data_IF_133023958016
#
_entry.id   IF_133023958016
#
_cell.length_a   1.000
_cell.length_b   1.000
_cell.length_c   1.000
_cell.angle_alpha   90.00
_cell.angle_beta   90.00
_cell.angle_gamma   90.00
#
_symmetry.space_group_name_H-M   'P 1'
#
loop_
_entity.id
_entity.type
_entity.pdbx_description
1 polymer ?
#
# COMPACT_ATOMS: atom_id res chain seq x y z
N UNK A 1 -24.41 -4.54 55.17
CA UNK A 1 -25.08 -3.55 54.97
C UNK A 1 -24.08 -2.19 54.24
N UNK A 2 -23.50 -2.33 53.20
CA UNK A 2 -22.85 -1.24 52.59
C UNK A 2 -23.26 0.20 53.53
N UNK A 3 -24.51 0.81 52.91
CA UNK A 3 -24.94 1.85 53.07
C UNK A 3 -24.98 2.14 54.57
N UNK A 4 -25.33 1.30 55.52
CA UNK A 4 -25.89 1.67 57.06
C UNK A 4 -23.85 1.68 57.45
N UNK A 5 -22.39 0.97 56.85
CA UNK A 5 -21.53 1.42 57.20
C UNK A 5 -21.21 3.00 56.78
N UNK A 6 -21.44 3.24 55.44
CA UNK A 6 -21.05 4.70 54.89
C UNK A 6 -21.62 5.67 55.75
N UNK A 7 -22.71 5.71 56.48
CA UNK A 7 -23.57 6.50 57.32
C UNK A 7 -22.61 6.53 58.77
N UNK A 8 -22.28 5.26 59.09
CA UNK A 8 -21.48 5.77 60.43
C UNK A 8 -19.99 6.07 60.05
N UNK A 9 -19.67 5.86 58.72
CA UNK A 9 -18.12 6.42 58.80
C UNK A 9 -18.33 8.07 58.07
N UNK A 10 -19.18 8.62 57.85
CA UNK A 10 -19.83 9.76 57.09
C UNK A 10 -20.70 10.76 57.52
N UNK A 11 -20.52 10.46 59.17
CA UNK A 11 -21.42 10.62 59.95
C UNK A 11 -21.72 12.63 59.86
N UNK A 12 -20.36 13.28 59.49
CA UNK A 12 -20.89 14.66 59.34
C UNK A 12 -21.69 15.06 57.97
N UNK A 13 -21.32 14.01 56.88
CA UNK A 13 -22.63 14.54 55.49
C UNK A 13 -24.25 14.48 56.14
N UNK A 14 -24.58 13.97 57.08
CA UNK A 14 -25.80 13.88 57.53
C UNK A 14 -26.63 13.11 56.30
N UNK A 15 -26.13 11.90 55.65
CA UNK A 15 -27.07 11.70 54.77
C UNK A 15 -28.44 11.21 55.49
N UNK A 16 -29.66 11.02 54.26
CA UNK A 16 -30.81 10.54 54.61
C UNK A 16 -30.90 9.03 54.83
N UNK A 17 -31.87 8.34 55.35
CA UNK A 17 -31.77 6.73 55.62
C UNK A 17 -32.71 6.45 54.23
N UNK A 18 -32.27 6.08 53.35
CA UNK A 18 -33.03 5.63 51.93
C UNK A 18 -34.38 4.69 51.76
N UNK A 19 -35.69 4.63 52.00
CA UNK A 19 -36.23 4.12 52.56
C UNK A 19 -36.42 2.75 51.79
N UNK A 20 -36.60 1.26 52.20
CA UNK A 20 -36.70 0.30 51.51
C UNK A 20 -36.93 0.17 49.92
N UNK A 21 -38.04 0.66 49.51
CA UNK A 21 -38.79 1.10 48.74
C UNK A 21 -37.73 1.96 47.41
N UNK A 22 -36.96 3.06 47.65
CA UNK A 22 -35.93 3.85 47.72
C UNK A 22 -34.48 2.31 47.05
N UNK A 23 -34.28 1.76 48.13
CA UNK A 23 -33.22 0.54 47.54
C UNK A 23 -33.87 -0.19 46.37
N UNK A 24 -34.74 -0.50 46.05
CA UNK A 24 -35.16 -1.64 45.42
C UNK A 24 -35.68 -1.14 44.15
N UNK A 25 -36.00 0.47 43.97
CA UNK A 25 -35.91 0.91 42.95
C UNK A 25 -34.42 1.55 42.33
N UNK A 26 -33.82 1.98 42.94
CA UNK A 26 -32.33 2.25 42.82
C UNK A 26 -31.38 1.10 42.22
N UNK A 27 -31.97 -0.40 42.81
CA UNK A 27 -31.41 -1.65 42.45
C UNK A 27 -32.02 -1.81 41.08
N UNK A 28 -33.36 -1.93 40.99
CA UNK A 28 -33.58 -2.06 39.55
C UNK A 28 -33.40 -1.37 38.20
N UNK A 29 -33.09 0.42 38.59
CA UNK A 29 -32.75 0.94 37.73
C UNK A 29 -30.99 0.68 37.47
N UNK A 30 -30.30 -0.04 38.42
CA UNK A 30 -29.17 -0.50 38.40
C UNK A 30 -28.63 -1.02 37.42
N UNK A 31 -30.01 -2.47 37.57
CA UNK A 31 -30.09 -3.44 36.82
C UNK A 31 -30.29 -3.62 35.17
N UNK A 32 -30.99 -2.49 35.36
CA UNK A 32 -31.50 -1.94 33.40
C UNK A 32 -30.41 -1.71 32.82
N UNK A 33 -29.83 -0.49 33.92
CA UNK A 33 -28.54 0.35 33.09
C UNK A 33 -27.66 -0.43 32.42
N UNK A 34 -27.49 -0.08 30.72
CA UNK A 34 -26.87 -0.71 29.84
C UNK A 34 -25.66 -0.19 30.22
N UNK A 35 -24.39 -0.55 30.31
CA UNK A 35 -23.18 0.08 30.96
C UNK A 35 -22.65 0.53 29.38
N UNK A 36 -21.62 1.27 29.06
CA UNK A 36 -21.21 1.64 28.41
C UNK A 36 -19.66 1.51 28.24
N UNK A 37 -19.42 0.41 27.30
CA UNK A 37 -18.34 -0.67 27.42
C UNK A 37 -17.54 0.26 26.66
N UNK A 38 -16.63 1.40 27.52
CA UNK A 38 -15.03 1.46 26.86
C UNK A 38 -13.93 0.40 26.72
N UNK A 39 -13.75 0.35 25.82
CA UNK A 39 -12.84 -0.85 24.87
C UNK A 39 -11.49 -0.33 25.44
N UNK A 40 -11.49 -1.06 26.74
CA UNK A 40 -10.44 -1.17 27.92
C UNK A 40 -9.70 -3.02 27.79
N UNK A 41 -11.08 -3.55 27.89
CA UNK A 41 -10.45 -5.05 27.89
C UNK A 41 -10.33 -5.71 25.69
N UNK A 42 -9.10 -5.79 25.36
CA UNK A 42 -9.25 -6.61 24.44
C UNK A 42 -10.10 -8.11 24.14
N UNK A 43 -11.61 -7.65 23.98
CA UNK A 43 -12.15 -9.08 23.71
C UNK A 43 -11.46 -10.06 22.89
N UNK A 44 -11.00 -11.00 23.49
CA UNK A 44 -10.29 -12.60 23.12
C UNK A 44 -11.34 -12.66 21.42
N UNK A 45 -11.63 -11.74 20.43
CA UNK A 45 -12.17 -12.23 19.04
C UNK A 45 -12.23 -13.92 19.06
N UNK A 46 -13.19 -14.61 19.63
CA UNK A 46 -12.98 -15.78 18.32
C UNK A 46 -12.14 -15.64 17.58
N UNK A 47 -11.74 -16.89 17.36
CA UNK A 47 -10.49 -17.38 15.83
C UNK A 47 -10.84 -17.02 14.48
N UNK A 48 -10.84 -15.73 14.36
CA UNK A 48 -11.33 -15.41 13.09
C UNK A 48 -9.37 -15.22 13.13
N UNK A 49 -9.45 -15.94 12.15
CA UNK A 49 -8.01 -16.06 10.91
C UNK A 49 -7.62 -14.84 10.47
N UNK A 50 -6.60 -14.09 11.49
CA UNK A 50 -6.16 -12.49 10.87
C UNK A 50 -6.05 -12.51 9.34
N UNK A 51 -6.52 -11.70 8.69
CA UNK A 51 -6.40 -11.54 7.46
C UNK A 51 -4.96 -11.15 6.96
N UNK A 52 -3.82 -11.07 6.57
CA UNK A 52 -3.08 -10.45 5.81
C UNK A 52 -3.46 -9.77 5.03
N UNK A 53 -3.11 -8.74 5.18
CA UNK A 53 -3.72 -6.83 4.22
C UNK A 53 -2.91 -6.56 2.86
N UNK A 54 -3.28 -6.70 1.92
CA UNK A 54 -2.03 -6.29 0.86
C UNK A 54 -1.55 -5.04 1.04
N UNK A 55 -0.48 -5.12 0.41
CA UNK A 55 0.13 -3.85 1.12
C UNK A 55 0.48 -2.72 -0.10
N UNK A 56 0.29 -3.35 -1.25
CA UNK A 56 0.35 -2.90 -2.49
C UNK A 56 -0.37 -3.84 -3.89
N UNK A 57 -0.56 -3.12 -4.97
CA UNK A 57 -0.58 -4.30 -6.11
C UNK A 57 0.24 -3.61 -7.63
N UNK A 58 0.74 -3.94 -8.40
CA UNK A 58 1.32 -3.76 -9.13
C UNK A 58 1.70 -4.39 -10.51
N UNK A 59 2.52 -4.51 -11.48
CA UNK A 59 2.67 -4.75 -12.98
C UNK A 59 4.09 -5.89 -12.86
N UNK A 60 4.43 -6.90 -12.22
CA UNK A 60 5.89 -7.57 -12.55
C UNK A 60 6.25 -7.48 -14.06
N UNK A 61 7.53 -6.95 -14.21
CA UNK A 61 8.29 -6.87 -14.81
C UNK A 61 9.61 -7.66 -14.89
N UNK A 62 9.81 -8.11 -16.25
CA UNK A 62 10.82 -9.35 -16.10
C UNK A 62 12.21 -8.69 -16.14
N UNK A 63 13.24 -9.03 -15.49
CA UNK A 63 13.90 -8.74 -14.91
C UNK A 63 15.32 -8.40 -15.96
N UNK A 64 14.87 -9.98 -16.78
CA UNK A 64 16.15 -9.32 -17.86
C UNK A 64 15.95 -8.80 -18.75
N UNK A 65 14.39 -8.57 -19.40
CA UNK A 65 14.08 -8.28 -20.55
C UNK A 65 14.24 -6.62 -20.25
N UNK A 66 13.92 -5.81 -19.18
CA UNK A 66 14.06 -4.40 -18.53
C UNK A 66 15.71 -4.24 -18.46
N UNK A 67 16.39 -5.27 -18.07
CA UNK A 67 17.82 -4.50 -18.15
C UNK A 67 18.70 -4.13 -19.05
N UNK A 68 18.35 -5.21 -20.42
CA UNK A 68 18.53 -5.42 -21.63
C UNK A 68 18.24 -3.93 -22.13
N UNK A 69 16.51 -3.48 -21.86
CA UNK A 69 16.22 -2.48 -22.84
C UNK A 69 16.93 -1.29 -22.08
N UNK A 70 17.06 -1.25 -20.61
CA UNK A 70 17.73 0.13 -20.06
C UNK A 70 19.33 -0.55 -19.94
N UNK A 71 19.80 -1.53 -20.41
CA UNK A 71 21.68 -1.12 -21.13
C UNK A 71 21.94 -0.65 -22.20
N UNK A 72 20.56 -1.13 -23.49
CA UNK A 72 20.58 -0.53 -24.73
C UNK A 72 20.78 0.99 -24.62
N UNK A 73 19.71 1.42 -23.84
CA UNK A 73 19.45 2.69 -23.68
C UNK A 73 20.33 3.73 -23.56
N UNK A 74 20.95 2.91 -22.30
CA UNK A 74 22.40 3.68 -21.95
C UNK A 74 23.63 3.48 -22.82
N UNK A 75 23.72 2.55 -23.53
CA UNK A 75 25.01 2.49 -24.55
C UNK A 75 24.85 3.46 -25.73
N UNK A 76 23.05 3.64 -26.64
CA UNK A 76 22.88 4.08 -27.27
C UNK A 76 22.45 5.64 -26.78
N UNK A 77 22.51 6.14 -25.52
CA UNK A 77 22.23 7.67 -25.12
C UNK A 77 24.21 8.10 -24.91
N UNK A 78 24.21 8.97 -25.75
CA UNK A 78 25.47 10.02 -24.75
C UNK A 78 25.09 10.51 -23.56
N UNK A 79 24.87 10.30 -23.00
CA UNK A 79 24.59 10.65 -21.67
C UNK A 79 25.82 9.76 -20.62
N UNK A 80 26.95 10.39 -20.57
CA UNK A 80 27.60 9.98 -19.57
C UNK A 80 27.23 9.99 -18.01
N UNK A 81 26.51 11.26 -17.75
CA UNK A 81 25.53 11.33 -16.57
C UNK A 81 24.91 10.36 -16.36
N UNK A 82 24.44 9.75 -16.75
CA UNK A 82 22.80 8.40 -17.07
C UNK A 82 23.89 7.32 -16.60
N UNK A 83 25.08 6.98 -17.22
CA UNK A 83 26.02 6.04 -16.98
C UNK A 83 26.49 5.86 -15.57
N UNK A 84 27.04 6.80 -15.22
CA UNK A 84 27.83 6.99 -14.32
C UNK A 84 27.06 7.00 -12.91
N UNK A 85 25.83 7.83 -13.00
CA UNK A 85 24.80 7.39 -11.61
C UNK A 85 24.35 5.53 -11.77
N UNK A 86 23.95 5.30 -12.73
CA UNK A 86 24.09 3.86 -12.67
C UNK A 86 24.67 2.73 -12.31
N UNK A 87 26.21 2.99 -12.88
CA UNK A 87 27.32 2.32 -12.39
C UNK A 87 27.53 2.43 -10.78
N UNK A 88 27.53 3.67 -10.17
CA UNK A 88 27.68 3.86 -8.82
C UNK A 88 26.05 3.44 -8.52
N UNK A 89 25.05 3.03 -8.71
CA UNK A 89 23.95 1.96 -8.13
C UNK A 89 24.36 0.45 -7.60
N UNK A 90 25.11 0.30 -9.39
CA UNK A 90 25.37 -1.24 -9.31
C UNK A 90 26.34 -1.55 -8.13
N UNK A 91 27.61 -0.66 -8.26
CA UNK A 91 28.85 -0.80 -7.74
C UNK A 91 28.46 -0.30 -5.70
N UNK A 92 27.71 -0.14 -5.56
CA UNK A 92 26.86 0.34 -4.25
C UNK A 92 25.89 -0.70 -4.00
N UNK A 93 25.63 -1.53 -4.34
CA UNK A 93 24.52 -2.22 -4.33
C UNK A 93 23.05 -2.01 -4.16
N UNK A 94 22.58 -1.13 -4.95
CA UNK A 94 21.86 -0.42 -4.87
C UNK A 94 20.75 -0.10 -5.65
N UNK A 95 21.11 -0.53 -7.21
CA UNK A 95 20.00 -1.00 -8.00
C UNK A 95 18.92 -1.82 -7.43
N UNK A 96 17.89 -1.79 -7.70
CA UNK A 96 17.13 -3.50 -7.41
C UNK A 96 17.34 -4.53 -8.54
N UNK A 97 16.96 -5.75 -7.99
CA UNK A 97 17.30 -6.84 -8.21
C UNK A 97 15.71 -7.37 -8.89
N UNK A 98 14.41 -6.63 -8.76
CA UNK A 98 13.27 -7.26 -9.07
C UNK A 98 12.45 -5.79 -9.20
N UNK A 99 12.17 -5.88 -10.62
CA UNK A 99 11.23 -4.53 -11.40
C UNK A 99 9.76 -4.92 -11.26
N UNK A 100 9.13 -3.44 -10.83
CA UNK A 100 7.60 -3.71 -11.04
C UNK A 100 7.38 -2.18 -11.19
N UNK A 101 6.02 -2.21 -11.68
CA UNK A 101 5.09 -0.98 -11.96
C UNK A 101 3.94 -0.54 -10.84
N UNK A 102 4.10 -0.04 -9.95
CA UNK A 102 3.13 0.09 -8.85
C UNK A 102 1.70 0.47 -8.83
N UNK A 103 0.71 0.18 -9.28
CA UNK A 103 -0.51 0.53 -9.81
C UNK A 103 -1.16 1.24 -8.52
N UNK A 104 -1.11 0.75 -7.33
CA UNK A 104 -1.72 1.07 -6.07
C UNK A 104 -1.23 0.93 -4.78
N UNK A 105 -0.66 1.59 -3.92
CA UNK A 105 0.12 1.61 -2.98
C UNK A 105 -1.30 1.86 -1.29
N UNK A 106 -0.97 0.61 -0.44
CA UNK A 106 -2.07 1.04 0.59
C UNK A 106 -1.94 2.35 1.68
N UNK A 107 -0.20 2.47 1.70
CA UNK A 107 0.10 3.41 2.25
C UNK A 107 -0.32 5.12 2.10
N UNK A 108 -0.33 5.19 0.45
CA UNK A 108 -1.27 6.37 -0.25
C UNK A 108 -2.09 6.49 -0.28
N UNK A 109 -3.03 5.29 -0.38
CA UNK A 109 -4.43 5.42 -0.44
C UNK A 109 -5.11 5.41 0.70
N UNK A 110 -4.87 4.85 1.62
CA UNK A 110 -5.38 4.32 2.98
C UNK A 110 -4.52 5.73 4.01
N UNK A 111 -3.91 6.72 3.85
CA UNK A 111 -3.59 7.53 4.37
C UNK A 111 -4.54 8.45 4.80
N UNK A 112 -4.70 9.10 6.26
CA UNK A 112 -5.55 10.25 6.95
C UNK A 112 -5.82 11.36 5.30
N UNK A 113 -4.31 12.03 5.06
CA UNK A 113 -4.85 13.35 3.91
C UNK A 113 -4.98 12.30 2.65
N UNK A 114 -5.32 11.47 2.27
CA UNK A 114 -5.57 10.50 1.15
C UNK A 114 -6.66 11.19 0.57
N UNK A 115 -6.63 11.73 -0.94
CA UNK A 115 -7.49 12.19 -1.84
C UNK A 115 -8.66 10.78 -1.46
N UNK A 116 -10.51 11.70 -1.56
CA UNK A 116 -11.02 10.01 -1.70
C UNK A 116 -11.06 9.28 -2.87
N UNK A 117 -10.25 10.09 -4.07
CA UNK A 117 -10.09 9.20 -5.22
C UNK A 117 -9.80 8.04 -4.79
N UNK A 118 -8.25 8.08 -4.08
CA UNK A 118 -7.38 6.78 -3.98
C UNK A 118 -7.97 5.89 -3.40
N UNK A 119 -8.36 6.51 -2.09
CA UNK A 119 -9.13 5.36 -1.12
C UNK A 119 -10.52 4.78 -2.04
N UNK A 120 -11.09 5.57 -2.81
CA UNK A 120 -11.65 4.60 -3.74
C UNK A 120 -11.32 3.83 -4.35
N UNK A 121 -10.37 4.08 -4.91
CA UNK A 121 -9.53 3.25 -5.82
C UNK A 121 -9.10 2.22 -5.46
N UNK A 122 -8.73 2.12 -4.02
CA UNK A 122 -8.22 0.73 -3.51
C UNK A 122 -9.62 0.23 -2.91
N UNK A 123 -10.54 0.49 -2.48
CA UNK A 123 -11.42 -0.10 -1.85
C UNK A 123 -11.52 -1.25 -3.94
N UNK A 124 -12.11 -0.63 -4.61
CA UNK A 124 -12.48 -1.22 -5.67
C UNK A 124 -11.22 -2.46 -5.92
N UNK A 125 -10.58 -2.06 -5.67
CA UNK A 125 -8.82 -3.15 -6.04
C UNK A 125 -9.10 -4.39 -5.22
N UNK A 126 -9.73 -3.96 -3.12
CA UNK A 126 -9.86 -5.16 -2.97
C UNK A 126 -11.58 -6.29 -2.58
N UNK A 127 -12.15 -5.19 -3.17
CA UNK A 127 -13.32 -5.63 -2.82
C UNK A 127 -14.15 -6.00 -4.22
N UNK A 128 -13.68 -5.65 -5.16
CA UNK A 128 -14.47 -5.63 -6.71
C UNK A 128 -13.33 -6.20 -7.76
N UNK A 129 -12.40 -5.89 -7.89
CA UNK A 129 -11.46 -6.56 -9.15
C UNK A 129 -10.66 -7.85 -8.38
N UNK A 130 -10.19 -8.14 -7.48
CA UNK A 130 -9.14 -8.65 -7.00
C UNK A 130 -9.47 -9.75 -5.46
N UNK A 131 -11.38 -9.58 -5.64
CA UNK A 131 -11.61 -9.79 -3.97
C UNK A 131 -11.77 -11.10 -3.83
N UNK A 132 -11.90 -12.18 -4.97
CA UNK A 132 -11.26 -13.66 -4.58
C UNK A 132 -10.08 -13.79 -4.44
N UNK A 133 -9.29 -13.59 -5.55
CA UNK A 133 -8.17 -13.68 -5.34
C UNK A 133 -7.35 -13.44 -3.90
N UNK A 134 -8.11 -12.57 -2.90
CA UNK A 134 -7.48 -12.09 -1.57
C UNK A 134 -8.07 -12.92 -0.92
N UNK A 135 -9.36 -13.28 -0.86
CA UNK A 135 -9.93 -14.02 -0.32
C UNK A 135 -9.26 -15.82 -0.66
N UNK A 136 -9.17 -16.64 -2.20
CA UNK A 136 -8.13 -17.18 -1.83
C UNK A 136 -6.51 -17.37 -1.09
N UNK A 137 -5.96 -16.42 -1.34
CA UNK A 137 -4.45 -16.01 -0.24
C UNK A 137 -5.12 -16.19 1.12
N UNK A 138 -6.13 -15.61 1.62
CA UNK A 138 -6.55 -15.83 3.15
C UNK A 138 -6.60 -17.29 3.91
N UNK A 139 -7.51 -18.16 2.92
CA UNK A 139 -7.64 -19.39 2.86
C UNK A 139 -6.46 -20.57 2.96
N UNK A 140 -5.71 -20.19 1.65
CA UNK A 140 -4.55 -21.03 1.49
C UNK A 140 -3.70 -20.66 2.85
N UNK A 141 -3.08 -20.01 3.19
CA UNK A 141 -2.02 -19.65 4.01
C UNK A 141 -3.01 -19.59 5.68
N UNK A 142 -2.34 -20.44 6.49
CA UNK A 142 -2.81 -20.94 7.90
C UNK A 142 -2.27 -20.03 8.43
N UNK A 143 -1.05 -19.30 8.60
CA UNK A 143 -0.44 -18.34 9.42
C UNK A 143 -0.22 -16.57 8.49
N UNK A 144 -0.87 -15.55 8.91
CA UNK A 144 -0.30 -14.49 8.75
C UNK A 144 1.12 -14.04 8.17
N UNK A 145 1.91 -14.74 8.61
CA UNK A 145 3.45 -14.92 8.29
C UNK A 145 4.23 -15.20 7.03
N UNK A 146 3.12 -16.55 6.44
CA UNK A 146 3.48 -17.37 5.31
C UNK A 146 3.42 -16.67 4.06
N UNK A 147 2.60 -14.98 4.11
CA UNK A 147 2.77 -14.30 2.76
C UNK A 147 3.23 -12.95 3.30
N UNK A 148 3.47 -12.44 4.34
CA UNK A 148 4.02 -11.16 4.29
C UNK A 148 5.18 -10.93 3.73
N UNK A 149 5.28 -9.69 3.30
CA UNK A 149 6.52 -9.16 2.93
C UNK A 149 6.39 -9.95 1.51
N UNK A 150 5.91 -11.05 0.74
CA UNK A 150 5.73 -11.73 -0.48
C UNK A 150 5.21 -11.39 -1.42
N UNK A 151 5.28 -11.24 -2.62
CA UNK A 151 4.86 -10.53 -3.81
C UNK A 151 3.89 -12.10 -4.05
N UNK A 152 2.85 -11.86 -4.48
CA UNK A 152 1.87 -13.12 -4.99
C UNK A 152 0.85 -12.93 -6.70
N UNK A 153 1.08 -13.67 -7.32
CA UNK A 153 0.42 -13.54 -8.73
C UNK A 153 -0.86 -14.16 -8.31
N UNK A 154 -1.61 -12.93 -9.16
CA UNK A 154 -3.27 -13.07 -9.26
C UNK A 154 -3.92 -14.22 -9.86
N UNK A 155 -4.75 -15.38 -9.29
CA UNK A 155 -5.08 -16.21 -10.13
C UNK A 155 -6.23 -15.73 -10.70
N UNK A 156 -6.90 -14.75 -11.19
CA UNK A 156 -7.91 -13.74 -12.19
C UNK A 156 -7.12 -13.90 -13.38
N UNK A 157 -6.13 -13.90 -13.58
CA UNK A 157 -5.04 -13.76 -14.54
C UNK A 157 -5.24 -12.20 -15.12
N UNK A 158 -5.13 -11.12 -14.26
CA UNK A 158 -4.78 -10.50 -15.28
C UNK A 158 -3.96 -9.62 -15.82
N UNK A 159 -3.10 -9.42 -16.75
CA UNK A 159 -2.31 -8.74 -17.28
C UNK A 159 -2.37 -7.52 -17.69
N UNK A 160 -1.46 -6.48 -17.76
CA UNK A 160 -1.14 -5.29 -18.31
C UNK A 160 -0.14 -5.13 -19.41
N UNK A 161 -0.29 -4.01 -20.11
CA UNK A 161 0.76 -3.81 -21.07
C UNK A 161 1.42 -2.38 -20.84
N UNK A 162 2.42 -2.48 -20.81
CA UNK A 162 2.78 -0.84 -20.53
C UNK A 162 4.16 -0.55 -21.68
N UNK A 163 4.34 0.78 -21.50
CA UNK A 163 5.23 1.80 -22.28
C UNK A 163 6.33 2.37 -21.54
N UNK A 164 7.72 2.06 -22.26
CA UNK A 164 8.68 2.81 -21.43
C UNK A 164 9.28 3.77 -22.31
N UNK A 165 8.84 5.07 -21.40
CA UNK A 165 8.80 6.51 -22.05
C UNK A 165 10.31 7.22 -21.93
N UNK A 166 10.80 7.50 -20.75
CA UNK A 166 12.01 8.24 -20.25
C UNK A 166 13.03 7.16 -19.04
N UNK A 167 14.22 7.22 -18.98
CA UNK A 167 15.01 6.89 -18.22
C UNK A 167 14.91 8.85 -17.20
N UNK A 168 14.24 8.68 -15.99
CA UNK A 168 14.44 9.87 -15.10
C UNK A 168 15.48 10.01 -14.02
N UNK A 169 16.44 10.64 -13.14
CA UNK A 169 17.18 10.54 -12.35
C UNK A 169 17.39 12.05 -12.07
N UNK A 170 18.32 11.97 -10.62
CA UNK A 170 18.87 12.96 -10.01
C UNK A 170 19.88 12.43 -8.86
N UNK A 171 20.75 13.70 -8.12
CA UNK A 171 21.64 12.56 -7.46
C UNK A 171 21.18 11.66 -6.28
N UNK A 172 19.96 11.58 -5.89
CA UNK A 172 19.21 10.28 -5.20
C UNK A 172 18.95 9.59 -5.78
N UNK A 173 18.14 9.27 -6.91
CA UNK A 173 17.33 8.22 -7.38
C UNK A 173 17.19 8.31 -8.78
N UNK A 174 17.12 6.94 -9.39
CA UNK A 174 17.13 6.64 -11.14
C UNK A 174 15.34 5.91 -11.15
N UNK A 175 14.65 6.03 -11.86
CA UNK A 175 13.52 5.14 -12.40
C UNK A 175 13.14 5.64 -13.85
N UNK A 176 12.42 4.76 -14.24
CA UNK A 176 11.82 4.60 -15.65
C UNK A 176 10.44 5.11 -15.68
N UNK A 177 9.85 6.23 -16.28
CA UNK A 177 8.67 6.32 -16.26
C UNK A 177 7.89 5.59 -17.26
N UNK A 178 6.71 5.57 -17.47
CA UNK A 178 5.87 4.00 -18.00
C UNK A 178 4.37 5.07 -18.16
N UNK A 179 3.91 4.32 -19.29
CA UNK A 179 2.40 4.45 -19.33
C UNK A 179 1.94 2.97 -19.48
N UNK A 180 0.59 2.67 -18.88
CA UNK A 180 0.35 2.18 -18.79
C UNK A 180 -0.81 2.26 -20.20
N UNK A 181 -0.61 0.91 -21.17
CA UNK A 181 -1.21 0.66 -22.72
C UNK A 181 -2.02 0.26 -22.87
N UNK A 182 -2.94 -0.82 -21.41
CA UNK A 182 -3.96 -1.47 -21.32
C UNK A 182 -3.55 -2.88 -20.35
N UNK A 183 -4.78 -3.11 -20.03
CA UNK A 183 -5.12 -3.96 -18.92
C UNK A 183 -6.16 -5.15 -19.59
N UNK A 184 -6.02 -6.30 -19.65
CA UNK A 184 -6.73 -7.30 -19.87
C UNK A 184 -7.35 -8.27 -18.80
N UNK A 185 -8.35 -8.63 -18.22
CA UNK A 185 -9.16 -9.80 -17.45
C UNK A 185 -8.60 -11.38 -18.48
N UNK A 186 -8.86 -11.96 -16.98
CA UNK A 186 -8.37 -13.51 -17.02
C UNK A 186 -9.12 -14.16 -18.15
N UNK A 187 -10.42 -13.53 -19.08
CA UNK A 187 -11.15 -13.83 -19.95
C UNK A 187 -10.18 -13.17 -21.20
N UNK A 188 -9.38 -12.03 -21.64
CA UNK A 188 -8.43 -11.32 -22.41
C UNK A 188 -8.84 -10.51 -22.95
N UNK A 189 -10.26 -10.11 -22.04
CA UNK A 189 -11.31 -8.84 -22.30
C UNK A 189 -10.34 -7.46 -22.10
N UNK A 190 -10.34 -6.17 -22.48
CA UNK A 190 -9.33 -5.03 -22.23
C UNK A 190 -10.64 -4.07 -20.65
N UNK A 191 -9.80 -4.35 -19.60
CA UNK A 191 -10.34 -3.78 -18.79
C UNK A 191 -10.02 -2.50 -18.23
N UNK A 192 -10.91 -1.40 -17.76
CA UNK A 192 -10.09 -0.43 -17.41
C UNK A 192 -9.77 -0.39 -15.86
N UNK A 193 -8.34 -0.18 -15.10
CA UNK A 193 -8.01 -0.65 -14.33
C UNK A 193 -7.82 0.89 -13.36
N UNK A 194 -8.61 1.72 -12.25
CA UNK A 194 -7.92 2.64 -11.94
C UNK A 194 -6.68 3.14 -11.54
N UNK A 195 -6.17 3.84 -11.85
CA UNK A 195 -4.49 3.93 -10.93
C UNK A 195 -4.41 4.79 -9.75
N UNK A 196 -3.88 3.90 -9.04
CA UNK A 196 -4.18 5.06 -7.51
C UNK A 196 -2.36 5.85 -7.37
N UNK A 197 -1.08 5.82 -8.28
CA UNK A 197 -0.13 6.55 -8.40
C UNK A 197 0.03 7.65 -9.57
N UNK A 198 0.30 8.89 -9.24
CA UNK A 198 -0.27 9.75 -10.29
C UNK A 198 1.37 9.66 -11.68
N UNK A 199 1.99 8.89 -11.52
CA UNK A 199 3.10 9.30 -12.54
C UNK A 199 3.48 7.32 -12.28
N UNK A 200 3.37 6.55 -13.33
CA UNK A 200 3.61 5.26 -12.67
C UNK A 200 4.94 5.26 -13.75
N UNK A 201 5.80 4.41 -12.83
CA UNK A 201 7.15 4.11 -13.04
C UNK A 201 8.06 2.93 -12.43
N UNK A 202 8.87 2.35 -13.31
CA UNK A 202 9.97 1.35 -12.52
C UNK A 202 10.74 1.53 -11.95
N UNK A 203 11.42 1.71 -10.48
CA UNK A 203 12.40 2.40 -10.17
C UNK A 203 13.56 1.84 -9.88
N UNK A 204 14.78 2.20 -10.85
CA UNK A 204 16.03 1.60 -10.67
C UNK A 204 16.65 1.04 -9.82
N UNK A 205 17.33 2.36 -8.73
CA UNK A 205 18.00 2.24 -7.54
C UNK A 205 17.86 3.46 -7.07
N UNK A 206 18.56 3.71 -5.68
CA UNK A 206 18.41 4.81 -4.53
C UNK A 206 19.65 5.01 -3.93
N UNK A 207 20.41 6.40 -4.43
CA UNK A 207 21.97 6.53 -4.28
C UNK A 207 22.58 5.99 -2.48
N UNK A 208 21.79 5.93 -1.35
CA UNK A 208 22.05 5.22 -0.69
C UNK A 208 21.15 5.00 0.37
N UNK A 209 20.90 4.17 1.56
CA UNK A 209 19.76 3.60 2.07
C UNK A 209 19.24 4.31 3.09
N UNK A 210 19.51 5.61 3.23
CA UNK A 210 18.49 6.43 3.62
C UNK A 210 17.38 7.53 2.96
N UNK A 211 17.68 6.74 1.70
CA UNK A 211 16.60 7.18 0.64
C UNK A 211 15.66 5.97 -0.01
N UNK A 212 14.55 6.14 -0.01
CA UNK A 212 13.37 5.10 0.15
C UNK A 212 12.89 5.18 -1.60
N UNK A 213 12.25 3.77 -2.08
CA UNK A 213 12.24 3.91 -3.35
C UNK A 213 10.96 5.06 -3.76
N UNK A 214 9.96 4.93 -3.24
CA UNK A 214 8.90 6.03 -2.88
C UNK A 214 9.45 7.64 -3.41
N UNK A 215 10.64 7.62 -3.08
CA UNK A 215 11.18 9.14 -3.88
C UNK A 215 10.99 9.44 -5.19
N UNK A 216 11.28 8.24 -5.98
CA UNK A 216 10.50 7.90 -7.47
C UNK A 216 9.36 8.88 -8.13
N UNK A 217 8.24 8.72 -7.12
CA UNK A 217 7.50 9.53 -7.28
C UNK A 217 7.60 11.25 -6.90
N UNK A 218 8.49 11.67 -6.01
CA UNK A 218 8.46 12.90 -5.76
C UNK A 218 9.39 13.37 -7.01
N UNK A 219 10.50 12.61 -7.29
CA UNK A 219 11.10 13.09 -8.74
C UNK A 219 10.26 13.07 -9.85
N UNK A 220 9.56 12.34 -10.32
CA UNK A 220 8.81 12.71 -11.32
C UNK A 220 7.63 13.93 -11.19
N UNK A 221 7.12 13.36 -10.12
CA UNK A 221 6.05 15.49 -9.65
C UNK A 221 7.33 16.28 -9.83
N UNK A 222 8.27 16.35 -9.26
CA UNK A 222 9.64 17.33 -9.96
C UNK A 222 9.70 17.99 -11.03
N UNK A 223 9.89 16.58 -12.10
CA UNK A 223 9.72 17.07 -13.47
C UNK A 223 8.77 17.22 -14.32
N UNK A 224 7.64 16.51 -13.49
CA UNK A 224 6.04 17.03 -14.63
C UNK A 224 5.08 18.11 -14.10
N UNK A 225 5.43 18.48 -12.85
CA UNK A 225 4.57 19.35 -12.38
C UNK A 225 5.14 20.76 -11.96
N UNK A 226 6.43 20.56 -11.52
CA UNK A 226 7.03 22.41 -11.48
C UNK A 226 8.66 21.84 -12.68
N UNK A 227 8.52 21.63 -13.31
CA UNK A 227 9.49 21.39 -14.59
C UNK A 227 11.36 21.84 -14.08
N UNK A 228 11.15 20.81 -12.52
CA UNK A 228 12.57 21.29 -12.25
C UNK A 228 13.53 20.68 -13.37
N UNK A 229 14.35 21.17 -13.44
CA UNK A 229 15.43 21.54 -14.85
C UNK A 229 16.85 20.35 -13.72
N UNK A 230 16.89 20.13 -12.30
CA UNK A 230 17.65 19.53 -11.85
C UNK A 230 17.86 18.28 -11.98
N UNK A 231 16.69 17.69 -13.02
CA UNK A 231 16.24 16.56 -13.09
C UNK A 231 16.78 16.46 -14.94
N UNK A 232 17.22 15.20 -14.67
CA UNK A 232 17.66 14.56 -16.21
C UNK A 232 16.84 13.67 -16.80
N UNK A 233 16.83 13.87 -17.80
CA UNK A 233 15.92 12.33 -18.57
C UNK A 233 16.78 11.72 -19.94
N UNK A 234 16.14 10.83 -20.45
CA UNK A 234 16.68 9.59 -22.07
C UNK A 234 15.40 9.30 -22.21
N UNK A 235 15.05 10.14 -23.37
CA UNK A 235 14.04 9.03 -24.06
C UNK A 235 13.92 7.52 -24.31
N UNK A 236 12.98 6.37 -23.99
CA UNK A 236 13.33 5.08 -24.50
C UNK A 236 13.31 5.31 -26.60
N UNK A 237 13.81 5.03 -26.96
CA UNK A 237 12.99 4.38 -28.41
C UNK A 237 11.86 3.58 -27.92
N UNK A 238 10.56 3.39 -29.37
CA UNK A 238 9.50 3.17 -28.91
C UNK A 238 9.65 1.37 -28.47
N UNK A 239 9.26 1.53 -26.87
CA UNK A 239 9.86 0.22 -26.25
C UNK A 239 8.24 -0.18 -25.47
N UNK A 240 7.83 -1.30 -25.53
CA UNK A 240 6.47 -1.58 -24.98
C UNK A 240 6.49 -3.47 -24.16
N UNK A 241 6.17 -3.70 -22.98
CA UNK A 241 5.83 -4.81 -22.37
C UNK A 241 4.80 -5.58 -22.45
N UNK A 242 4.44 -6.38 -22.76
CA UNK A 242 3.01 -7.03 -23.50
C UNK A 242 2.58 -8.31 -22.28
N UNK A 243 1.33 -8.16 -21.73
CA UNK A 243 0.70 -9.11 -20.93
C UNK A 243 1.25 -9.91 -19.80
N UNK A 244 1.84 -8.39 -19.16
CA UNK A 244 2.37 -8.61 -18.00
C UNK A 244 1.49 -8.86 -16.06
N UNK A 245 2.00 -10.49 -16.28
CA UNK A 245 1.13 -10.22 -14.61
C UNK A 245 1.07 -9.04 -13.52
N UNK A 246 -0.39 -9.19 -13.34
CA UNK A 246 -0.61 -8.55 -12.03
C UNK A 246 -0.24 -9.00 -10.92
N UNK A 247 0.36 -8.45 -9.80
CA UNK A 247 0.61 -9.40 -8.80
C UNK A 247 -0.17 -8.57 -7.27
N UNK A 248 -0.08 -8.73 -6.54
CA UNK A 248 -0.56 -8.18 -5.40
C UNK A 248 0.93 -8.51 -4.22
N UNK A 249 1.22 -7.70 -3.34
CA UNK A 249 2.25 -7.77 -2.20
C UNK A 249 1.56 -7.66 -0.98
N UNK A 250 2.04 -8.64 -0.22
CA UNK A 250 1.22 -8.69 1.31
C UNK A 250 2.33 -7.83 2.52
#
# INVERSE_FOLDING_TARGET
MIVKHLREFASDLQLPEPTEGQFQKAFDDALKYKPTTTKIFKTSKSNKKKTTKPQYFGIDVPTEKFLASLTKLLQDSNSPEANDFYNNLIANKRAQTEFHVTLIHSGSALSKKSPKKDKKTWNKYVNEYFREDLKLFNQTHQSNNDIKGKQCNLHSGFTASVGLNELCWDDRVMCVSVDLLGVKNGSGETVELPIGNKYLHITIGTANRSIKAVESNKLLSKLYDFKDEGIHTVQFAEESFCDLPIFVHF
#
